data_IF_557328181450
#
_entry.id   IF_557328181450
#
_cell.length_a   1.000
_cell.length_b   1.000
_cell.length_c   1.000
_cell.angle_alpha   90.00
_cell.angle_beta   90.00
_cell.angle_gamma   90.00
#
_symmetry.space_group_name_H-M   'P 1'
#
loop_
_entity.id
_entity.type
_entity.pdbx_description
1 polymer ?
#
# COMPACT_ATOMS: atom_id res chain seq x y z
N UNK A 1 -53.18 -23.46 11.74
CA UNK A 1 -53.35 -21.79 11.17
C UNK A 1 -52.33 -21.13 11.95
N UNK A 2 -51.21 -20.79 11.28
CA UNK A 2 -49.86 -20.39 11.34
C UNK A 2 -49.76 -18.65 11.24
N UNK A 3 -49.87 -18.56 11.17
CA UNK A 3 -49.37 -16.68 10.54
C UNK A 3 -47.97 -16.50 10.68
N UNK A 4 -47.37 -17.14 9.52
CA UNK A 4 -45.87 -16.25 9.26
C UNK A 4 -45.90 -15.13 9.05
N UNK A 5 -45.66 -14.03 9.94
CA UNK A 5 -45.15 -12.37 9.68
C UNK A 5 -44.13 -12.57 9.10
N UNK A 6 -44.13 -12.24 7.61
CA UNK A 6 -43.00 -11.92 7.07
C UNK A 6 -42.37 -10.29 7.29
N UNK A 7 -41.26 -10.32 7.89
CA UNK A 7 -40.49 -9.04 8.53
C UNK A 7 -39.96 -8.80 6.67
N UNK A 8 -40.62 -7.65 6.28
CA UNK A 8 -39.95 -7.04 5.49
C UNK A 8 -39.19 -6.11 6.20
N UNK A 9 -37.58 -6.25 5.44
CA UNK A 9 -36.80 -5.26 5.73
C UNK A 9 -36.71 -3.95 4.70
N UNK A 10 -37.12 -3.25 5.28
CA UNK A 10 -37.26 -2.02 4.11
C UNK A 10 -35.66 -1.41 3.99
N UNK A 11 -36.25 -1.94 2.55
CA UNK A 11 -34.88 -0.81 2.28
C UNK A 11 -34.22 0.11 2.27
N UNK A 12 -33.49 0.96 3.16
CA UNK A 12 -33.29 2.38 2.94
C UNK A 12 -32.89 2.70 1.73
N UNK A 13 -33.46 3.60 1.49
CA UNK A 13 -33.96 4.46 0.52
C UNK A 13 -32.31 5.24 -0.15
N UNK A 14 -32.11 5.26 -1.36
CA UNK A 14 -30.90 5.47 -1.86
C UNK A 14 -29.91 6.47 -1.82
N UNK A 15 -29.12 7.08 -1.34
CA UNK A 15 -28.89 8.29 -0.53
C UNK A 15 -28.81 8.85 -2.22
N UNK A 16 -29.28 10.28 -1.73
CA UNK A 16 -29.01 11.38 -2.93
C UNK A 16 -27.79 11.26 -3.31
N UNK A 17 -27.58 11.47 -4.66
CA UNK A 17 -26.04 11.38 -5.30
C UNK A 17 -25.53 12.48 -4.82
N UNK A 18 -25.69 14.13 -4.04
CA UNK A 18 -25.27 14.67 -3.70
C UNK A 18 -24.94 14.72 -2.12
N UNK A 19 -25.71 13.81 -1.24
CA UNK A 19 -25.51 13.36 -0.57
C UNK A 19 -23.55 13.06 0.27
N UNK A 20 -23.13 14.34 1.70
CA UNK A 20 -22.27 13.74 1.62
C UNK A 20 -21.64 12.10 2.06
N UNK A 21 -22.07 11.52 2.36
CA UNK A 21 -22.01 10.20 1.94
C UNK A 21 -21.60 9.26 0.98
N UNK A 22 -22.30 9.98 -0.34
CA UNK A 22 -22.59 8.85 -1.86
C UNK A 22 -21.32 10.01 -2.14
N UNK A 23 -20.91 11.39 -1.81
CA UNK A 23 -19.75 11.94 -2.36
C UNK A 23 -18.41 11.06 -2.05
N UNK A 24 -18.75 10.93 -0.41
CA UNK A 24 -17.19 9.83 -0.07
C UNK A 24 -16.98 8.69 -0.44
N UNK A 25 -18.55 7.95 -0.82
CA UNK A 25 -17.92 6.93 -1.78
C UNK A 25 -17.76 7.10 -3.17
N UNK A 26 -18.01 7.93 -3.75
CA UNK A 26 -17.35 8.24 -5.02
C UNK A 26 -16.58 8.41 -5.06
N UNK A 27 -15.79 9.19 -4.07
CA UNK A 27 -14.05 9.84 -3.91
C UNK A 27 -12.93 8.74 -3.96
N UNK A 28 -13.74 8.12 -2.79
CA UNK A 28 -13.33 6.36 -2.42
C UNK A 28 -12.69 5.88 -3.97
N UNK A 29 -13.84 5.51 -4.40
CA UNK A 29 -14.07 4.99 -6.15
C UNK A 29 -13.05 5.50 -6.69
N UNK A 30 -12.90 6.61 -6.87
CA UNK A 30 -11.88 7.54 -7.96
C UNK A 30 -10.78 7.76 -7.70
N UNK A 31 -10.48 7.33 -6.40
CA UNK A 31 -8.86 7.83 -5.49
C UNK A 31 -8.26 6.37 -5.72
N UNK A 32 -9.18 5.11 -5.79
CA UNK A 32 -8.78 3.59 -5.80
C UNK A 32 -8.63 2.99 -7.06
N UNK A 33 -9.12 4.01 -8.15
CA UNK A 33 -9.36 4.01 -9.48
C UNK A 33 -7.63 4.33 -9.69
N UNK A 34 -7.06 5.63 -9.42
CA UNK A 34 -5.93 6.37 -9.68
C UNK A 34 -6.06 7.77 -9.97
N UNK A 35 -7.71 7.68 -9.92
CA UNK A 35 -8.49 9.15 -10.38
C UNK A 35 -8.01 10.42 -8.98
N UNK A 36 -6.40 10.87 -8.65
CA UNK A 36 -6.35 10.96 -7.15
C UNK A 36 -6.87 12.74 -7.23
N UNK A 37 -7.01 13.28 -8.69
CA UNK A 37 -7.77 14.56 -9.10
C UNK A 37 -9.33 15.02 -8.54
N UNK A 38 -9.76 13.85 -9.02
CA UNK A 38 -11.04 13.76 -9.00
C UNK A 38 -11.49 13.47 -7.65
N UNK A 39 -10.86 12.47 -7.25
CA UNK A 39 -11.33 11.82 -5.67
C UNK A 39 -11.15 13.45 -4.72
N UNK A 40 -10.18 14.10 -4.65
CA UNK A 40 -9.93 14.85 -4.28
C UNK A 40 -10.85 16.09 -4.00
N UNK A 41 -11.20 16.65 -5.53
CA UNK A 41 -11.83 17.67 -6.24
C UNK A 41 -13.66 16.72 -5.35
N UNK A 42 -13.99 15.86 -5.53
CA UNK A 42 -15.23 15.22 -4.63
C UNK A 42 -15.06 15.31 -3.01
N UNK A 43 -14.26 14.74 -2.85
CA UNK A 43 -14.16 15.07 -0.97
C UNK A 43 -14.37 16.90 -0.68
N UNK A 44 -13.37 17.45 -1.39
CA UNK A 44 -14.36 18.60 -1.03
C UNK A 44 -15.54 19.12 -1.00
N UNK A 45 -16.01 18.25 -2.29
CA UNK A 45 -17.79 18.41 -2.38
C UNK A 45 -18.60 17.92 -1.52
N UNK A 46 -17.85 16.93 -0.66
CA UNK A 46 -18.50 15.97 0.81
C UNK A 46 -18.29 16.99 1.98
N UNK A 47 -17.24 17.37 1.59
CA UNK A 47 -16.82 18.73 3.25
C UNK A 47 -18.23 19.69 2.94
N UNK A 48 -18.03 20.17 1.71
CA UNK A 48 -19.35 21.24 1.48
C UNK A 48 -20.84 21.03 1.87
N UNK A 49 -21.02 19.96 1.53
CA UNK A 49 -22.02 19.07 2.05
C UNK A 49 -22.70 18.44 3.12
N UNK A 50 -21.67 18.48 4.15
CA UNK A 50 -21.32 18.12 5.97
C UNK A 50 -19.87 19.05 6.39
N UNK A 51 -19.90 20.25 6.62
CA UNK A 51 -18.63 20.88 7.15
C UNK A 51 -18.59 20.13 8.28
N UNK A 52 -19.34 19.32 9.36
CA UNK A 52 -18.99 18.90 10.51
C UNK A 52 -18.54 18.00 11.13
N UNK A 53 -18.71 17.08 9.68
CA UNK A 53 -18.36 15.67 9.80
C UNK A 53 -16.81 15.39 9.30
N UNK A 54 -16.25 14.93 10.61
CA UNK A 54 -14.51 14.74 10.39
C UNK A 54 -14.18 13.82 9.15
N UNK A 55 -14.80 13.11 8.95
CA UNK A 55 -14.59 12.36 7.83
C UNK A 55 -14.39 12.30 6.57
N UNK A 56 -15.08 13.67 6.01
CA UNK A 56 -14.91 14.36 4.12
C UNK A 56 -13.41 14.99 4.60
N UNK A 57 -12.98 15.44 5.46
CA UNK A 57 -11.71 16.17 5.74
C UNK A 57 -10.52 15.18 5.85
N UNK A 58 -10.64 14.23 6.50
CA UNK A 58 -9.91 12.99 6.60
C UNK A 58 -9.38 12.17 5.50
N UNK A 59 -10.68 12.24 4.42
CA UNK A 59 -10.42 11.21 3.55
C UNK A 59 -9.90 11.96 2.22
N UNK A 60 -10.02 13.47 2.11
CA UNK A 60 -9.64 14.22 1.36
C UNK A 60 -7.98 14.59 2.20
N UNK A 61 -7.51 14.64 3.32
CA UNK A 61 -6.19 14.21 3.93
C UNK A 61 -5.34 13.03 3.25
N UNK A 62 -6.14 11.09 3.08
CA UNK A 62 -5.93 10.71 3.07
C UNK A 62 -5.45 10.71 1.35
N UNK A 63 -6.23 11.10 0.68
CA UNK A 63 -6.21 11.08 -1.24
C UNK A 63 -4.98 11.91 -1.48
N UNK A 64 -4.67 13.40 -0.37
CA UNK A 64 -3.20 13.94 -0.52
C UNK A 64 -2.07 13.25 -0.18
N UNK A 65 -1.90 12.37 0.94
CA UNK A 65 -1.04 11.47 1.12
C UNK A 65 -0.65 10.29 0.23
N UNK A 66 -1.90 9.49 -0.36
CA UNK A 66 -1.44 8.85 -1.60
C UNK A 66 -1.12 9.29 -3.14
N UNK A 67 -1.48 10.32 -3.08
CA UNK A 67 -0.97 11.33 -4.10
C UNK A 67 0.43 11.75 -4.59
N UNK A 68 1.08 12.40 -2.97
CA UNK A 68 2.36 12.01 -2.83
C UNK A 68 3.17 11.16 -2.81
N UNK A 69 2.36 10.18 -2.44
CA UNK A 69 3.24 8.65 -2.54
C UNK A 69 3.43 8.33 -4.19
N UNK A 70 2.39 8.28 -4.82
CA UNK A 70 2.04 7.80 -5.87
C UNK A 70 3.70 9.09 -6.59
N UNK A 71 3.56 10.32 -6.76
CA UNK A 71 4.20 11.23 -6.90
C UNK A 71 5.87 10.83 -6.83
N UNK A 72 6.07 10.27 -5.50
CA UNK A 72 7.63 9.36 -4.55
C UNK A 72 7.63 8.27 -5.37
N UNK A 73 6.48 7.87 -6.44
CA UNK A 73 7.03 6.72 -7.33
C UNK A 73 6.97 5.56 -6.33
N UNK A 74 6.28 5.39 -5.00
CA UNK A 74 5.82 4.40 -4.04
C UNK A 74 4.76 3.59 -4.20
N UNK A 75 4.84 3.02 -5.25
CA UNK A 75 3.37 2.03 -6.03
C UNK A 75 3.20 1.21 -6.12
N UNK A 76 4.00 0.21 -5.24
CA UNK A 76 4.09 -1.25 -5.52
C UNK A 76 4.22 -2.09 -3.93
N UNK A 77 3.83 -3.32 -3.65
CA UNK A 77 3.91 -3.72 -2.38
C UNK A 77 5.33 -3.89 -1.95
N UNK A 78 6.52 -3.84 -3.61
CA UNK A 78 7.70 -4.10 -2.52
C UNK A 78 8.43 -2.76 -2.01
N UNK A 79 7.83 -1.81 -2.22
CA UNK A 79 7.99 -0.94 -1.74
C UNK A 79 7.89 -0.92 -0.07
N UNK A 80 7.17 -1.81 0.23
CA UNK A 80 7.01 -1.78 1.70
C UNK A 80 7.44 -3.44 2.11
N UNK A 81 8.07 -4.37 1.34
CA UNK A 81 8.56 -5.58 1.62
C UNK A 81 9.42 -5.60 2.26
N UNK A 82 10.82 -4.54 1.97
CA UNK A 82 11.81 -4.23 2.88
C UNK A 82 11.96 -4.05 4.05
N UNK A 83 12.51 -3.73 4.92
CA UNK A 83 13.00 -3.20 6.60
C UNK A 83 13.02 -2.12 6.66
N UNK A 84 13.74 -1.23 5.35
CA UNK A 84 14.56 0.24 5.69
C UNK A 84 14.13 0.76 4.51
N UNK A 85 13.60 0.63 3.16
CA UNK A 85 13.19 1.40 2.12
C UNK A 85 13.02 2.45 2.54
N UNK A 86 12.41 2.80 3.36
CA UNK A 86 11.48 4.41 3.96
C UNK A 86 12.69 5.13 4.33
N UNK A 87 14.04 5.43 4.46
CA UNK A 87 14.97 5.81 4.92
C UNK A 87 15.59 6.94 3.78
N UNK A 88 14.97 6.82 2.61
CA UNK A 88 16.23 6.93 1.40
C UNK A 88 15.67 8.45 1.09
N UNK A 89 16.76 9.50 0.74
CA UNK A 89 16.49 11.02 0.51
C UNK A 89 15.11 10.95 -0.12
N UNK A 90 13.69 11.51 -0.09
CA UNK A 90 12.84 11.97 -0.74
C UNK A 90 12.47 12.98 -1.52
N UNK A 91 12.36 13.26 -2.18
CA UNK A 91 11.88 14.73 -3.05
C UNK A 91 10.99 15.40 -2.21
N UNK A 92 11.58 16.23 -1.60
CA UNK A 92 10.29 17.32 -0.50
C UNK A 92 9.28 17.14 -1.56
N UNK A 93 7.86 17.28 -0.45
CA UNK A 93 6.48 17.15 -1.24
C UNK A 93 6.40 18.47 -1.72
N UNK A 94 5.40 18.66 -2.49
CA UNK A 94 4.55 20.08 -2.99
C UNK A 94 4.17 21.04 -2.02
N UNK A 95 4.72 22.04 -1.64
CA UNK A 95 4.28 22.96 -0.36
C UNK A 95 3.27 23.03 -0.47
N UNK A 96 1.92 23.02 -1.03
CA UNK A 96 0.39 23.48 -1.42
C UNK A 96 0.15 22.46 -1.37
N UNK A 97 0.42 20.90 -1.52
CA UNK A 97 -0.43 19.68 -0.55
C UNK A 97 -0.17 19.35 0.22
N UNK A 98 1.24 19.47 0.51
CA UNK A 98 1.81 18.95 2.40
C UNK A 98 0.71 20.25 3.24
N UNK A 99 0.78 21.59 3.09
CA UNK A 99 0.23 22.72 4.00
C UNK A 99 -1.67 21.97 3.35
N UNK A 100 -1.47 21.83 2.27
CA UNK A 100 -3.83 21.35 2.57
C UNK A 100 -3.61 19.80 3.35
N UNK A 101 -2.62 18.81 3.40
CA UNK A 101 -2.63 18.13 4.04
C UNK A 101 -3.01 17.93 5.17
N UNK A 102 -2.45 19.33 5.58
CA UNK A 102 -2.18 19.38 7.31
C UNK A 102 -3.62 20.07 7.81
N UNK A 103 -3.87 20.80 6.86
CA UNK A 103 -5.31 22.02 6.92
C UNK A 103 -6.26 20.59 7.08
N UNK A 104 -6.93 19.78 6.16
CA UNK A 104 -7.62 18.90 6.29
C UNK A 104 -7.35 17.99 7.75
N UNK A 105 -6.49 17.65 7.64
CA UNK A 105 -6.07 16.80 8.86
C UNK A 105 -6.48 17.58 10.34
N UNK A 106 -5.86 18.63 10.24
CA UNK A 106 -6.64 18.99 11.20
C UNK A 106 -7.91 19.50 12.08
N UNK A 107 -8.42 20.01 10.75
CA UNK A 107 -10.04 19.92 10.94
C UNK A 107 -11.05 18.84 11.29
N UNK A 108 -10.33 17.35 10.36
CA UNK A 108 -10.86 16.26 10.99
C UNK A 108 -10.69 16.05 12.63
N UNK A 109 -8.98 16.13 13.17
CA UNK A 109 -8.76 16.10 14.62
C UNK A 109 -9.34 16.91 15.63
N UNK A 110 -9.94 18.24 14.97
CA UNK A 110 -10.60 19.53 15.62
C UNK A 110 -12.35 18.87 15.79
N UNK A 111 -12.60 18.50 14.94
CA UNK A 111 -14.31 18.39 14.65
C UNK A 111 -14.48 16.72 15.94
N UNK A 112 -13.90 15.85 15.39
CA UNK A 112 -13.44 14.73 15.99
C UNK A 112 -13.29 14.67 17.62
N UNK A 113 -12.45 15.37 18.12
CA UNK A 113 -11.68 15.83 19.22
C UNK A 113 -13.24 16.65 20.09
N UNK A 114 -13.72 17.72 19.19
CA UNK A 114 -14.24 18.16 20.02
C UNK A 114 -15.80 17.39 20.11
N UNK A 115 -15.97 16.39 19.61
CA UNK A 115 -17.71 15.44 20.09
C UNK A 115 -16.94 14.40 20.85
N UNK A 116 -15.64 14.04 21.00
CA UNK A 116 -15.08 13.35 22.13
C UNK A 116 -15.13 14.25 23.44
N UNK A 117 -14.95 15.55 23.22
CA UNK A 117 -15.08 15.88 24.85
C UNK A 117 -16.26 16.09 24.80
N UNK A 118 -17.59 16.30 24.45
CA UNK A 118 -18.66 16.22 24.11
C UNK A 118 -19.44 14.80 24.96
N UNK A 119 -19.13 13.47 24.48
CA UNK A 119 -19.53 12.63 24.48
C UNK A 119 -18.20 11.73 24.45
N UNK A 120 -17.70 11.57 26.10
CA UNK A 120 -16.84 10.22 26.04
C UNK A 120 -16.48 9.29 25.34
N UNK A 121 -17.62 8.64 25.54
CA UNK A 121 -17.56 7.20 25.51
C UNK A 121 -17.72 7.05 23.51
N UNK A 122 -17.97 8.21 22.78
CA UNK A 122 -18.88 8.15 21.28
C UNK A 122 -17.91 7.05 20.66
N UNK A 123 -18.03 6.14 20.26
CA UNK A 123 -17.34 5.32 19.11
C UNK A 123 -16.84 5.86 18.11
N UNK A 124 -17.80 6.49 17.17
CA UNK A 124 -17.40 7.06 16.09
C UNK A 124 -16.53 8.09 15.92
N UNK A 125 -16.29 9.11 17.16
CA UNK A 125 -15.35 10.16 17.56
C UNK A 125 -13.94 9.36 18.17
N UNK A 126 -13.58 8.36 19.08
CA UNK A 126 -12.82 7.32 18.97
C UNK A 126 -12.45 7.11 17.37
N UNK A 127 -13.18 6.32 16.86
CA UNK A 127 -12.68 6.14 15.45
C UNK A 127 -11.74 7.07 14.61
N UNK A 128 -12.91 8.41 14.69
CA UNK A 128 -12.32 9.84 13.67
C UNK A 128 -11.08 9.72 14.11
N UNK A 129 -10.67 10.24 15.56
CA UNK A 129 -9.54 10.59 15.84
C UNK A 129 -8.54 9.75 15.65
N UNK A 130 -9.02 8.15 16.20
CA UNK A 130 -7.44 7.15 15.63
C UNK A 130 -7.12 7.54 14.33
N UNK A 131 -8.29 7.22 13.24
CA UNK A 131 -7.67 7.45 11.76
C UNK A 131 -7.24 8.58 11.48
N UNK A 132 -7.47 9.80 12.16
CA UNK A 132 -7.08 10.94 11.86
C UNK A 132 -5.12 10.61 12.76
N UNK A 133 -5.47 10.45 13.46
CA UNK A 133 -4.11 10.41 13.86
C UNK A 133 -2.72 9.26 12.86
N UNK A 134 -3.41 8.46 12.58
CA UNK A 134 -2.97 7.21 11.76
C UNK A 134 -2.80 8.01 10.48
N UNK A 135 -3.41 8.73 9.73
CA UNK A 135 -2.90 9.42 8.46
C UNK A 135 -1.78 10.35 8.67
N UNK A 136 -1.80 10.96 10.08
CA UNK A 136 -0.52 12.18 10.35
C UNK A 136 0.84 11.29 10.99
N UNK A 137 0.85 10.09 11.46
CA UNK A 137 2.24 8.84 11.74
C UNK A 137 2.65 8.19 9.98
N UNK A 138 1.64 8.32 9.30
CA UNK A 138 1.90 7.41 8.14
C UNK A 138 2.24 8.44 6.66
N UNK A 139 2.00 10.01 6.95
CA UNK A 139 2.49 11.09 6.34
C UNK A 139 4.05 11.41 6.61
N UNK A 140 3.87 11.68 8.05
CA UNK A 140 5.12 11.65 8.75
C UNK A 140 6.32 11.12 8.80
N UNK A 141 5.89 9.61 8.45
CA UNK A 141 6.82 8.61 8.31
C UNK A 141 7.19 8.31 6.55
N UNK A 142 6.17 8.47 6.15
CA UNK A 142 6.42 8.03 5.03
C UNK A 142 6.72 9.04 3.41
N UNK A 143 6.28 10.45 4.03
CA UNK A 143 6.33 11.68 3.38
C UNK A 143 7.58 12.64 3.26
N UNK A 144 7.51 12.49 4.97
CA UNK A 144 8.61 13.28 5.71
C UNK A 144 9.62 12.39 6.04
N UNK A 145 9.85 11.29 6.19
CA UNK A 145 10.51 10.55 6.36
C UNK A 145 11.14 10.40 8.27
N UNK A 146 10.20 11.25 8.95
CA UNK A 146 10.37 11.33 10.25
C UNK A 146 9.91 10.36 11.02
N UNK A 147 10.40 8.96 11.12
CA UNK A 147 10.12 7.85 11.92
C UNK A 147 10.15 7.64 13.38
N UNK A 148 10.88 8.49 14.03
CA UNK A 148 10.38 8.62 15.22
C UNK A 148 9.34 9.63 15.90
N UNK A 149 9.78 10.97 14.64
CA UNK A 149 8.50 11.69 15.05
C UNK A 149 6.88 11.32 14.61
N UNK A 150 6.97 10.31 14.68
CA UNK A 150 5.62 9.27 13.91
C UNK A 150 4.78 9.22 15.47
N UNK A 151 5.91 8.65 16.03
CA UNK A 151 5.60 7.51 17.00
C UNK A 151 4.25 8.72 18.06
N UNK A 152 4.23 9.36 18.64
CA UNK A 152 3.24 10.16 19.17
C UNK A 152 1.56 9.91 18.37
N UNK A 153 1.68 10.46 17.34
CA UNK A 153 0.69 10.06 16.74
C UNK A 153 -0.33 8.92 16.32
N UNK A 154 0.87 7.47 15.81
CA UNK A 154 0.92 6.81 16.02
C UNK A 154 0.50 5.94 17.09
N UNK A 155 1.16 6.12 17.78
CA UNK A 155 0.51 5.72 19.77
C UNK A 155 -1.28 6.33 19.82
N UNK A 156 -1.26 7.39 19.04
CA UNK A 156 -2.59 7.92 19.16
C UNK A 156 -3.81 6.88 18.85
N UNK A 157 -3.66 6.89 17.69
CA UNK A 157 -4.17 6.14 16.53
C UNK A 157 -4.46 4.43 17.17
N UNK A 158 -3.10 4.31 17.45
CA UNK A 158 -3.11 3.06 17.89
C UNK A 158 -4.29 2.71 19.21
N UNK A 159 -3.68 3.52 20.11
CA UNK A 159 -5.28 3.38 21.67
C UNK A 159 -6.29 4.24 21.28
N UNK A 160 -7.00 4.93 20.03
CA UNK A 160 -8.01 5.45 19.99
C UNK A 160 -8.86 4.33 19.31
N UNK A 161 -8.41 3.73 18.46
CA UNK A 161 -9.00 2.18 17.51
C UNK A 161 -9.00 0.77 18.51
N UNK A 162 -7.93 0.54 19.59
CA UNK A 162 -8.01 -0.16 20.72
C UNK A 162 -9.08 0.28 21.50
N UNK A 163 -9.59 1.50 22.03
CA UNK A 163 -10.63 1.76 22.46
C UNK A 163 -11.56 1.70 21.62
N UNK A 164 -11.77 1.98 20.59
CA UNK A 164 -12.85 1.85 19.47
C UNK A 164 -13.50 0.29 19.48
N UNK A 165 -12.54 -0.53 19.71
CA UNK A 165 -12.89 -1.85 19.55
C UNK A 165 -13.18 -2.42 20.98
N UNK A 166 -12.76 -1.45 21.95
CA UNK A 166 -13.11 -2.40 23.86
C UNK A 166 -15.08 -1.96 23.76
N UNK A 167 -15.17 -0.32 23.18
CA UNK A 167 -16.56 0.05 23.34
C UNK A 167 -17.43 -0.55 22.61
N UNK A 168 -17.06 -0.65 21.33
CA UNK A 168 -18.06 -1.31 20.35
C UNK A 168 -17.34 -2.61 19.17
N UNK A 169 -17.35 -3.75 20.20
CA UNK A 169 -15.96 -4.87 19.42
C UNK A 169 -16.83 -5.53 17.98
N UNK A 170 -17.89 -4.66 17.60
CA UNK A 170 -18.47 -5.40 16.21
C UNK A 170 -17.85 -4.08 14.98
N UNK A 171 -17.68 -3.01 15.66
CA UNK A 171 -16.55 -2.35 14.52
C UNK A 171 -15.71 -2.71 14.17
N UNK A 172 -15.27 -3.58 13.37
CA UNK A 172 -14.31 -4.43 13.02
C UNK A 172 -13.11 -3.58 12.19
N UNK A 173 -13.82 -2.39 11.03
CA UNK A 173 -13.11 -1.40 10.66
C UNK A 173 -11.84 -0.75 11.30
N UNK A 174 -12.20 -0.60 12.56
CA UNK A 174 -10.92 0.00 13.63
C UNK A 174 -9.60 -1.43 14.01
N UNK A 175 -10.05 -2.59 13.76
CA UNK A 175 -9.24 -3.57 13.82
C UNK A 175 -8.10 -3.42 12.40
N UNK A 176 -8.11 -2.77 11.38
CA UNK A 176 -7.11 -2.34 10.56
C UNK A 176 -5.64 -1.47 11.18
N UNK A 177 -6.07 -0.57 11.99
CA UNK A 177 -5.23 0.03 12.51
C UNK A 177 -4.20 -0.85 13.60
N UNK A 178 -5.34 -1.30 14.74
CA UNK A 178 -4.74 -1.64 15.60
C UNK A 178 -3.87 -3.07 15.41
N UNK A 179 -4.58 -3.53 14.06
CA UNK A 179 -3.74 -4.92 12.97
C UNK A 179 -2.53 -4.58 13.07
N UNK A 180 -2.28 -3.29 11.63
CA UNK A 180 -0.76 -2.92 11.06
C UNK A 180 -0.16 -3.16 12.48
N UNK A 181 -0.22 -2.58 13.33
CA UNK A 181 0.94 -1.92 14.50
C UNK A 181 1.05 -3.54 15.19
N UNK A 182 -0.08 -4.16 15.67
CA UNK A 182 0.19 -5.65 16.21
C UNK A 182 1.54 -6.22 15.07
N UNK A 183 1.11 -6.50 13.73
CA UNK A 183 2.01 -7.04 13.08
C UNK A 183 3.32 -6.33 13.11
N UNK A 184 3.51 -5.00 12.74
CA UNK A 184 4.54 -4.55 12.91
C UNK A 184 5.96 -4.27 14.01
N UNK A 185 4.55 -4.32 15.32
CA UNK A 185 5.53 -4.73 16.53
C UNK A 185 6.17 -5.86 16.48
N UNK A 186 5.78 -7.17 15.77
CA UNK A 186 6.28 -8.46 16.37
C UNK A 186 7.73 -8.55 15.53
N UNK A 187 7.86 -7.74 14.36
CA UNK A 187 8.59 -7.78 13.42
C UNK A 187 9.91 -7.52 13.92
N UNK A 188 9.65 -6.02 14.72
CA UNK A 188 11.34 -6.07 15.70
C UNK A 188 11.86 -6.85 16.11
N UNK A 189 13.14 -6.47 16.44
CA UNK A 189 14.20 -7.35 17.11
C UNK A 189 13.44 -7.22 18.04
N UNK A 190 14.12 -8.07 19.60
CA UNK A 190 13.45 -8.39 21.06
C UNK A 190 13.73 -6.83 21.80
N UNK A 191 14.71 -6.13 21.47
CA UNK A 191 15.03 -5.18 22.36
C UNK A 191 13.91 -3.62 21.85
N UNK A 192 13.66 -3.64 20.82
CA UNK A 192 12.69 -2.27 19.97
C UNK A 192 11.29 -2.99 20.12
N UNK A 193 10.91 -4.26 20.20
CA UNK A 193 9.33 -4.93 20.53
C UNK A 193 9.32 -4.79 22.00
N UNK A 194 10.44 -4.74 23.16
CA UNK A 194 9.60 -4.42 24.54
C UNK A 194 9.83 -3.27 24.43
N UNK A 195 10.67 -1.98 24.07
CA UNK A 195 9.99 -0.38 23.96
C UNK A 195 9.10 -0.21 23.19
N UNK A 196 8.18 -1.21 22.52
CA UNK A 196 6.74 -0.67 21.98
C UNK A 196 6.30 -0.73 23.11
N UNK A 197 6.07 -2.22 23.54
CA UNK A 197 5.36 -3.36 24.22
C UNK A 197 5.36 -1.84 25.67
N UNK A 198 6.50 -1.08 26.84
CA UNK A 198 6.47 -0.48 27.10
C UNK A 198 6.02 0.92 26.84
N UNK A 199 5.76 1.30 25.46
CA UNK A 199 5.23 2.53 25.07
C UNK A 199 3.71 2.23 24.94
N UNK A 200 2.66 1.42 25.01
CA UNK A 200 1.74 0.81 25.18
C UNK A 200 0.94 0.10 23.89
N UNK A 201 1.64 -0.26 22.78
CA UNK A 201 1.68 -0.94 21.62
C UNK A 201 1.26 -2.56 21.91
N UNK A 202 0.83 -3.11 21.31
CA UNK A 202 0.25 -4.41 21.24
C UNK A 202 1.15 -5.48 20.13
N UNK A 203 1.77 -6.41 20.68
CA UNK A 203 2.37 -7.42 19.86
C UNK A 203 0.88 -8.74 19.02
N UNK A 204 1.67 -9.64 18.34
CA UNK A 204 1.34 -10.93 17.92
C UNK A 204 0.76 -10.47 16.38
N UNK A 205 1.46 -11.21 15.53
CA UNK A 205 1.54 -11.56 13.87
C UNK A 205 0.24 -12.08 13.57
N UNK A 206 0.16 -13.35 14.02
CA UNK A 206 -0.93 -14.00 13.70
C UNK A 206 -2.74 -13.34 14.14
N UNK A 207 -2.62 -12.46 15.03
CA UNK A 207 -3.55 -11.83 15.61
C UNK A 207 -3.62 -10.35 15.18
N UNK A 208 -2.60 -9.70 14.92
CA UNK A 208 -2.78 -8.69 13.91
C UNK A 208 -3.41 -8.58 12.75
N UNK A 209 -3.04 -9.85 11.79
CA UNK A 209 -3.25 -10.35 10.68
C UNK A 209 -4.78 -10.73 10.86
N UNK A 210 -5.52 -11.67 11.04
CA UNK A 210 -6.58 -11.75 11.84
C UNK A 210 -7.41 -9.81 11.81
N UNK A 211 -6.77 -9.16 12.71
CA UNK A 211 -7.54 -8.00 12.89
C UNK A 211 -7.95 -7.42 11.42
N UNK A 212 -6.98 -7.69 10.60
CA UNK A 212 -7.04 -6.66 9.04
C UNK A 212 -7.79 -7.61 8.30
N UNK A 213 -7.86 -8.80 8.57
CA UNK A 213 -8.78 -9.93 7.54
C UNK A 213 -10.29 -9.37 8.18
N UNK A 214 -10.34 -9.24 9.14
CA UNK A 214 -11.60 -8.53 9.75
C UNK A 214 -12.11 -7.42 9.14
N UNK A 215 -11.35 -6.68 9.54
CA UNK A 215 -11.79 -5.29 8.71
C UNK A 215 -11.53 -5.40 7.05
N UNK A 216 -10.80 -6.14 6.35
CA UNK A 216 -10.94 -6.66 5.14
C UNK A 216 -12.77 -6.95 4.32
N UNK A 217 -13.71 -7.10 5.79
CA UNK A 217 -14.88 -7.82 5.34
C UNK A 217 -15.80 -7.36 5.96
N UNK A 218 -15.21 -6.66 6.92
CA UNK A 218 -16.26 -5.13 7.12
C UNK A 218 -16.55 -4.64 6.30
N UNK A 219 -18.07 -4.03 5.67
CA UNK A 219 -18.74 -2.68 5.20
C UNK A 219 -17.83 -1.28 5.86
N UNK A 220 -17.22 -0.83 4.97
CA UNK A 220 -16.30 0.83 5.45
C UNK A 220 -16.07 1.07 4.78
N UNK A 221 -15.80 2.54 5.04
CA UNK A 221 -14.72 3.45 3.73
C UNK A 221 -13.28 2.99 4.04
N UNK A 222 -12.59 1.89 5.06
CA UNK A 222 -11.40 1.74 5.05
C UNK A 222 -11.45 -0.17 4.37
N UNK A 223 -12.51 -0.36 4.20
CA UNK A 223 -12.21 -2.03 3.98
C UNK A 223 -11.12 -2.44 2.85
N UNK A 224 -11.35 -1.07 1.75
CA UNK A 224 -10.32 -1.45 0.72
C UNK A 224 -8.78 -1.34 0.85
N UNK A 225 -8.84 -0.31 1.91
CA UNK A 225 -7.25 0.02 2.43
C UNK A 225 -6.39 -1.23 3.30
N UNK A 226 -7.48 -2.04 3.67
CA UNK A 226 -7.46 -3.39 4.63
C UNK A 226 -7.34 -4.28 3.91
N UNK A 227 -7.72 -4.75 2.73
CA UNK A 227 -7.48 -5.44 0.95
C UNK A 227 -6.03 -4.82 1.07
N UNK A 228 -5.78 -3.73 0.61
CA UNK A 228 -4.25 -3.25 -0.21
C UNK A 228 -3.51 -3.61 1.26
N UNK A 229 -3.45 -3.83 2.17
CA UNK A 229 -2.90 -4.00 3.65
C UNK A 229 -2.55 -5.83 3.69
N UNK A 230 -3.66 -6.38 3.22
CA UNK A 230 -3.37 -7.97 3.35
C UNK A 230 -2.81 -8.42 2.00
N UNK A 231 -2.85 -7.52 0.92
CA UNK A 231 -1.85 -8.10 0.00
C UNK A 231 -0.50 -7.98 0.20
N UNK A 232 -0.05 -6.67 1.25
CA UNK A 232 1.30 -6.70 2.15
C UNK A 232 1.71 -8.32 2.69
N UNK A 233 0.84 -8.07 3.44
CA UNK A 233 0.55 -8.94 4.58
C UNK A 233 1.18 -10.69 4.06
N UNK A 234 0.44 -11.14 2.94
CA UNK A 234 0.48 -12.40 2.33
C UNK A 234 1.51 -12.20 1.91
N UNK A 235 2.16 -11.09 0.96
CA UNK A 235 3.42 -11.55 0.18
C UNK A 235 4.78 -11.47 1.54
N UNK A 236 4.65 -10.88 2.68
CA UNK A 236 5.45 -11.26 3.53
C UNK A 236 5.46 -12.79 4.40
N UNK A 237 4.51 -13.20 4.30
CA UNK A 237 3.94 -14.52 4.73
C UNK A 237 4.38 -15.69 3.70
N UNK A 238 4.95 -15.29 2.34
CA UNK A 238 4.81 -16.18 1.45
C UNK A 238 3.29 -16.59 0.74
N UNK A 239 2.17 -16.12 1.69
CA UNK A 239 0.65 -16.72 0.87
C UNK A 239 0.33 -15.85 -0.07
N UNK A 240 1.11 -16.33 -1.41
CA UNK A 240 0.80 -16.04 -2.49
C UNK A 240 -0.51 -16.20 -3.28
N UNK A 241 -0.98 -16.94 -2.80
CA UNK A 241 -2.25 -17.54 -3.38
C UNK A 241 -3.59 -16.46 -2.68
N UNK A 242 -3.56 -16.47 -1.52
CA UNK A 242 -4.29 -15.33 -0.82
C UNK A 242 -3.86 -13.93 -1.22
N UNK A 243 -2.63 -13.48 -1.35
CA UNK A 243 -2.36 -12.40 -2.24
C UNK A 243 -3.09 -12.13 -3.43
N UNK A 244 -2.97 -13.20 -4.09
CA UNK A 244 -3.50 -13.23 -5.43
C UNK A 244 -5.26 -13.00 -5.76
N UNK A 245 -5.62 -13.91 -5.05
CA UNK A 245 -7.15 -13.64 -4.75
C UNK A 245 -7.73 -12.40 -4.20
N UNK A 246 -6.70 -11.64 -3.29
CA UNK A 246 -7.89 -10.34 -2.78
C UNK A 246 -7.04 -9.11 -4.03
N UNK A 247 -5.89 -9.89 -4.81
CA UNK A 247 -5.48 -8.79 -5.92
C UNK A 247 -6.65 -8.72 -6.96
N UNK A 248 -7.39 -10.33 -7.40
CA UNK A 248 -8.21 -10.34 -7.94
C UNK A 248 -9.21 -9.83 -8.06
N UNK A 249 -9.82 -9.98 -6.39
CA UNK A 249 -11.33 -9.07 -5.96
C UNK A 249 -10.87 -7.17 -6.21
N UNK A 250 -9.70 -7.28 -5.74
CA UNK A 250 -9.64 -4.85 -6.07
C UNK A 250 -9.66 -4.68 -7.42
N UNK A 251 -8.99 -5.81 -8.25
CA UNK A 251 -9.26 -5.59 -9.65
C UNK A 251 -10.80 -5.45 -10.68
N UNK A 252 -11.45 -6.31 -10.00
CA UNK A 252 -12.71 -6.34 -10.39
C UNK A 252 -13.56 -5.41 -9.89
N UNK A 253 -12.98 -5.06 -8.63
CA UNK A 253 -14.37 -3.86 -8.34
C UNK A 253 -13.16 -2.26 -8.65
N UNK A 254 -11.69 -2.35 -8.73
CA UNK A 254 -11.33 -1.39 -9.55
C UNK A 254 -10.70 -1.40 -10.78
N UNK A 255 -11.27 -1.64 -12.08
CA UNK A 255 -10.81 -1.95 -13.13
C UNK A 255 -10.01 -0.98 -13.67
N UNK A 256 -9.87 -0.04 -13.25
CA UNK A 256 -9.43 1.10 -14.08
C UNK A 256 -7.59 1.70 -13.08
N UNK A 257 -7.84 0.51 -11.87
CA UNK A 257 -6.67 0.62 -11.25
C UNK A 257 -5.08 -0.49 -11.69
N UNK A 258 -4.50 0.12 -12.73
CA UNK A 258 -3.63 -0.43 -13.84
C UNK A 258 -2.26 -0.92 -12.77
N UNK A 259 -2.11 -0.47 -11.26
CA UNK A 259 -0.90 -1.15 -10.40
C UNK A 259 -1.87 -2.57 -9.49
N UNK A 260 -2.21 -2.86 -9.62
CA UNK A 260 -3.05 -3.90 -9.33
C UNK A 260 -2.83 -4.86 -10.08
N UNK A 261 -2.70 -5.04 -11.65
CA UNK A 261 -2.04 -5.51 -12.67
C UNK A 261 -0.91 -5.95 -12.45
N UNK A 262 0.13 -4.65 -12.25
CA UNK A 262 1.59 -4.54 -11.94
C UNK A 262 1.77 -5.95 -10.51
N UNK A 263 1.22 -5.63 -9.48
CA UNK A 263 0.62 -6.45 -8.33
C UNK A 263 0.74 -7.49 -8.49
N UNK A 264 -0.12 -8.20 -9.49
CA UNK A 264 -0.56 -9.23 -9.51
C UNK A 264 0.84 -10.58 -10.36
N UNK A 265 1.02 -9.27 -11.09
CA UNK A 265 2.39 -10.31 -11.89
C UNK A 265 3.95 -10.29 -11.07
N UNK A 266 3.72 -9.39 -10.06
CA UNK A 266 5.05 -9.19 -9.37
C UNK A 266 4.60 -10.24 -8.23
N UNK A 267 3.87 -10.76 -7.31
CA UNK A 267 3.27 -11.42 -6.74
C UNK A 267 3.44 -12.94 -7.47
N UNK A 268 2.70 -13.48 -8.50
CA UNK A 268 3.07 -14.37 -9.32
C UNK A 268 4.71 -15.10 -9.61
N UNK A 269 5.32 -13.65 -9.78
CA UNK A 269 6.72 -14.23 -9.73
C UNK A 269 7.28 -14.31 -8.40
N UNK A 270 7.09 -13.80 -7.09
CA UNK A 270 7.21 -14.26 -5.88
C UNK A 270 7.13 -15.38 -5.76
N UNK A 271 5.57 -16.05 -6.34
CA UNK A 271 4.79 -17.40 -6.43
C UNK A 271 5.96 -18.61 -7.18
N UNK A 272 7.05 -17.74 -7.88
CA UNK A 272 7.31 -18.79 -8.89
C UNK A 272 5.98 -19.52 -9.57
N UNK A 273 6.02 -18.40 -10.30
CA UNK A 273 4.58 -18.54 -11.45
C UNK A 273 4.56 -17.34 -12.69
N UNK A 274 6.11 -18.23 -12.96
CA UNK A 274 6.48 -16.83 -14.24
C UNK A 274 5.71 -16.73 -15.52
N UNK A 275 5.00 -18.03 -15.46
CA UNK A 275 4.05 -17.73 -16.91
C UNK A 275 2.81 -17.46 -16.74
N UNK A 276 2.43 -17.49 -15.30
CA UNK A 276 1.15 -16.50 -14.84
C UNK A 276 1.36 -14.88 -14.85
N UNK A 277 2.95 -14.79 -14.21
CA UNK A 277 3.14 -13.74 -14.11
C UNK A 277 3.00 -12.77 -15.73
N UNK A 278 4.20 -13.37 -16.26
CA UNK A 278 4.26 -12.97 -18.31
C UNK A 278 2.79 -12.29 -18.82
N UNK A 279 1.38 -13.22 -18.34
CA UNK A 279 -0.02 -13.21 -19.05
C UNK A 279 -0.17 -11.51 -18.20
N UNK A 280 -0.02 -11.44 -16.64
CA UNK A 280 -0.68 -10.32 -16.08
C UNK A 280 0.10 -8.75 -16.83
N UNK A 281 1.82 -9.08 -16.99
CA UNK A 281 2.82 -8.31 -17.06
C UNK A 281 2.15 -7.78 -18.80
N UNK A 282 2.30 -8.69 -19.74
CA UNK A 282 1.55 -8.44 -21.13
C UNK A 282 1.04 -7.64 -21.44
N UNK A 283 -0.53 -7.99 -20.58
CA UNK A 283 -1.42 -7.51 -20.79
C UNK A 283 -1.19 -5.92 -20.20
N UNK A 284 -0.89 -5.88 -19.12
CA UNK A 284 -0.79 -4.84 -18.24
C UNK A 284 -0.04 -3.72 -19.24
N UNK A 285 1.47 -4.13 -19.64
CA UNK A 285 2.22 -2.78 -20.85
C UNK A 285 1.54 -2.45 -21.53
N UNK A 286 0.73 -3.60 -22.29
CA UNK A 286 -0.08 -2.98 -23.50
C UNK A 286 -1.06 -1.54 -23.26
N UNK A 287 -2.14 -1.91 -21.89
CA UNK A 287 -2.75 -1.12 -21.42
C UNK A 287 -2.03 0.36 -21.06
N UNK A 288 -0.63 -0.05 -20.12
CA UNK A 288 0.22 1.15 -19.98
C UNK A 288 0.45 2.26 -21.04
N UNK A 289 0.25 1.44 -22.06
CA UNK A 289 0.94 2.06 -23.71
C UNK A 289 -0.25 2.98 -24.29
N UNK A 290 -1.43 2.81 -23.85
CA UNK A 290 -2.73 3.45 -24.08
C UNK A 290 -3.28 4.07 -23.03
N UNK A 291 -2.83 4.23 -22.13
CA UNK A 291 -3.10 5.12 -20.40
C UNK A 291 -2.59 6.46 -20.48
N UNK A 292 -3.95 7.00 -20.58
CA UNK A 292 -3.35 8.71 -20.71
C UNK A 292 -3.04 9.65 -19.72
N UNK A 293 -3.82 8.74 -18.36
CA UNK A 293 -2.97 9.24 -16.95
C UNK A 293 -1.96 9.61 -16.38
N UNK A 294 -1.41 10.52 -15.68
CA UNK A 294 -0.06 10.50 -15.09
C UNK A 294 0.76 9.28 -14.71
N UNK A 295 1.79 9.35 -15.03
CA UNK A 295 2.31 7.90 -14.53
C UNK A 295 3.22 8.39 -13.55
N UNK A 296 3.31 7.44 -12.40
CA UNK A 296 4.53 7.73 -11.33
C UNK A 296 5.89 7.34 -12.27
N UNK A 297 6.82 8.12 -11.21
CA UNK A 297 8.45 7.88 -11.32
C UNK A 297 8.88 6.38 -11.39
N UNK A 298 8.87 6.40 -12.90
CA UNK A 298 10.03 4.99 -12.83
C UNK A 298 8.78 4.34 -12.92
N UNK A 299 7.93 4.04 -12.89
CA UNK A 299 6.21 3.10 -13.04
C UNK A 299 6.46 2.66 -14.39
N UNK A 300 6.99 2.70 -15.44
CA UNK A 300 6.96 1.76 -17.06
C UNK A 300 8.64 0.61 -16.69
N UNK A 301 9.44 1.45 -15.93
CA UNK A 301 10.35 1.24 -15.63
C UNK A 301 10.23 -0.12 -14.89
N UNK A 302 9.47 -0.29 -13.71
CA UNK A 302 9.06 -0.83 -12.93
C UNK A 302 8.00 -2.53 -13.73
N UNK A 303 7.15 -1.87 -14.71
CA UNK A 303 6.76 -2.82 -15.26
C UNK A 303 7.33 -3.62 -15.79
N UNK A 304 8.70 -3.20 -16.90
CA UNK A 304 9.36 -3.51 -17.50
C UNK A 304 10.24 -4.65 -17.10
N UNK A 305 10.87 -4.11 -15.70
CA UNK A 305 11.62 -5.11 -15.07
C UNK A 305 10.84 -5.87 -14.59
N UNK A 306 9.60 -6.14 -13.89
CA UNK A 306 8.65 -7.32 -13.60
C UNK A 306 8.73 -8.31 -14.77
N UNK A 307 8.29 -7.78 -16.33
CA UNK A 307 8.24 -8.66 -17.11
C UNK A 307 9.09 -9.30 -17.93
N UNK A 308 11.05 -8.49 -17.77
CA UNK A 308 11.93 -9.21 -18.19
C UNK A 308 11.98 -10.06 -17.29
N UNK A 309 11.85 -9.73 -15.74
CA UNK A 309 12.38 -11.03 -14.86
C UNK A 309 11.14 -12.55 -15.11
N UNK A 310 10.21 -12.38 -15.94
CA UNK A 310 9.42 -13.22 -16.12
C UNK A 310 9.62 -13.82 -17.64
N UNK A 311 10.35 -13.00 -18.14
CA UNK A 311 10.80 -13.84 -19.15
C UNK A 311 12.22 -14.43 -18.71
N UNK A 312 13.25 -14.04 -18.23
CA UNK A 312 14.65 -14.53 -17.47
C UNK A 312 13.74 -15.71 -17.35
N UNK A 313 12.94 -16.03 -16.05
CA UNK A 313 12.45 -17.28 -15.42
C UNK A 313 11.77 -18.39 -16.47
N UNK A 314 11.43 -18.12 -17.90
CA UNK A 314 11.10 -18.45 -19.05
C UNK A 314 11.78 -18.99 -19.72
N UNK A 315 13.37 -18.39 -19.70
CA UNK A 315 14.60 -18.48 -20.53
C UNK A 315 13.92 -17.76 -21.92
N UNK A 316 13.21 -16.98 -22.04
CA UNK A 316 12.68 -16.13 -23.26
C UNK A 316 13.98 -14.65 -23.12
N UNK A 317 15.25 -15.29 -24.02
CA UNK A 317 16.32 -14.56 -23.48
C UNK A 317 16.34 -13.49 -24.43
N UNK A 318 15.82 -13.62 -25.72
CA UNK A 318 16.08 -12.44 -26.34
C UNK A 318 15.16 -10.94 -25.90
N UNK A 319 14.01 -11.17 -25.68
CA UNK A 319 12.82 -9.99 -25.05
C UNK A 319 13.25 -9.59 -23.97
N UNK A 320 13.66 -10.63 -23.01
CA UNK A 320 14.15 -10.36 -21.48
C UNK A 320 15.19 -9.64 -21.57
N UNK A 321 15.97 -9.58 -22.36
CA UNK A 321 17.42 -8.48 -22.69
C UNK A 321 16.76 -6.99 -22.91
N UNK A 322 15.94 -7.35 -23.85
CA UNK A 322 15.24 -5.83 -24.14
C UNK A 322 14.76 -5.07 -22.96
N UNK A 323 13.67 -5.95 -22.59
CA UNK A 323 12.59 -5.29 -21.34
C UNK A 323 13.57 -4.59 -20.60
N UNK A 324 14.52 -5.66 -19.99
CA UNK A 324 15.28 -5.16 -18.79
C UNK A 324 16.77 -3.85 -18.81
N UNK A 325 16.75 -3.64 -20.23
CA UNK A 325 17.27 -2.50 -20.81
C UNK A 325 16.64 -1.31 -20.91
N UNK A 326 15.48 -1.33 -21.70
CA UNK A 326 14.69 -0.46 -21.21
C UNK A 326 13.78 -0.18 -19.84
N UNK A 327 14.02 -0.99 -19.06
CA UNK A 327 13.63 -0.83 -17.67
C UNK A 327 14.31 0.18 -17.07
N UNK A 328 16.38 -0.03 -17.11
CA UNK A 328 17.12 0.62 -16.27
C UNK A 328 17.21 1.77 -16.85
N UNK A 329 16.73 2.49 -18.34
CA UNK A 329 16.17 3.87 -18.32
C UNK A 329 15.07 4.69 -17.94
N UNK A 330 14.24 4.47 -17.10
CA UNK A 330 13.51 4.82 -17.08
C UNK A 330 13.00 4.60 -15.07
N UNK A 331 13.89 3.44 -14.30
CA UNK A 331 13.49 3.39 -12.83
C UNK A 331 14.55 4.41 -12.28
N UNK A 332 13.68 4.75 -11.40
CA UNK A 332 14.70 5.69 -10.72
C UNK A 332 15.19 5.62 -9.16
N UNK A 333 15.16 4.22 -8.76
CA UNK A 333 15.54 4.30 -7.66
C UNK A 333 16.27 3.07 -7.50
N UNK A 334 17.46 2.85 -6.82
CA UNK A 334 18.69 2.28 -6.67
C UNK A 334 18.69 0.71 -6.34
N UNK A 335 17.46 0.38 -5.56
CA UNK A 335 17.13 -1.15 -5.29
C UNK A 335 16.68 -1.44 -6.69
N UNK A 336 15.84 -0.62 -7.29
CA UNK A 336 14.80 -1.25 -8.75
C UNK A 336 16.36 -1.29 -9.80
N UNK A 337 17.05 -0.64 -9.98
CA UNK A 337 18.12 -0.52 -10.61
C UNK A 337 19.06 -1.87 -10.19
N UNK A 338 19.74 -1.82 -9.13
CA UNK A 338 20.05 -3.08 -8.50
C UNK A 338 19.44 -4.53 -8.61
N UNK A 339 17.92 -4.82 -8.70
CA UNK A 339 17.29 -5.65 -8.99
C UNK A 339 17.11 -6.21 -11.02
N UNK A 340 17.10 -5.22 -11.47
CA UNK A 340 17.03 -5.36 -12.45
C UNK A 340 18.69 -5.60 -13.58
N UNK A 341 19.76 -5.12 -12.55
CA UNK A 341 21.09 -5.33 -12.82
C UNK A 341 21.51 -7.34 -12.45
N UNK A 342 20.75 -7.34 -11.59
CA UNK A 342 20.16 -8.82 -11.11
C UNK A 342 19.70 -9.74 -11.98
N UNK A 343 18.93 -9.48 -12.49
CA UNK A 343 18.12 -9.70 -13.67
C UNK A 343 18.75 -10.48 -15.19
N UNK A 344 19.50 -9.13 -15.17
CA UNK A 344 20.61 -9.33 -16.15
C UNK A 344 21.76 -10.10 -16.14
N UNK A 345 22.20 -10.11 -15.37
CA UNK A 345 23.27 -11.04 -14.43
C UNK A 345 22.57 -12.57 -15.14
N UNK A 346 21.68 -13.10 -14.22
CA UNK A 346 20.83 -14.04 -14.49
C UNK A 346 20.73 -14.50 -16.32
N UNK A 347 20.37 -13.29 -17.25
CA UNK A 347 20.08 -13.64 -18.37
C UNK A 347 21.63 -13.74 -19.15
N UNK A 348 22.25 -13.27 -18.65
CA UNK A 348 24.35 -13.11 -19.26
C UNK A 348 24.60 -15.12 -18.57
N UNK A 349 24.12 -15.62 -17.27
CA UNK A 349 24.42 -16.74 -17.09
C UNK A 349 23.76 -17.73 -18.18
N UNK A 350 22.57 -17.69 -18.44
CA UNK A 350 21.29 -18.89 -19.15
C UNK A 350 22.30 -18.29 -20.98
N UNK A 351 22.78 -17.20 -21.09
CA UNK A 351 23.41 -17.25 -22.65
C UNK A 351 25.51 -17.99 -22.43
N UNK A 352 25.27 -18.20 -21.40
CA UNK A 352 26.88 -18.46 -21.34
C UNK A 352 28.15 -17.91 -20.65
N UNK A 353 27.91 -16.17 -20.87
CA UNK A 353 28.18 -15.49 -20.37
C UNK A 353 28.60 -14.70 -18.76
N UNK A 354 29.31 -15.92 -18.31
CA UNK A 354 29.72 -15.97 -17.05
C UNK A 354 30.46 -14.51 -16.77
N UNK A 355 31.75 -14.18 -17.13
CA UNK A 355 32.65 -12.96 -16.60
C UNK A 355 31.29 -11.40 -16.55
N UNK A 356 30.17 -11.62 -17.83
CA UNK A 356 29.15 -10.80 -17.76
C UNK A 356 28.80 -10.45 -16.66
N UNK A 357 28.14 -11.99 -16.05
CA UNK A 357 27.00 -12.24 -15.00
C UNK A 357 27.76 -11.58 -14.02
N UNK A 358 28.63 -12.07 -13.79
CA UNK A 358 29.75 -11.69 -12.50
C UNK A 358 29.45 -9.64 -12.44
N UNK A 359 30.09 -9.47 -13.33
CA UNK A 359 30.04 -7.77 -13.15
C UNK A 359 28.47 -7.21 -13.20
N UNK A 360 27.69 -8.14 -13.83
CA UNK A 360 26.04 -7.57 -13.31
C UNK A 360 25.57 -7.83 -11.73
N UNK A 361 25.87 -8.89 -11.80
CA UNK A 361 25.70 -9.22 -10.14
C UNK A 361 26.60 -8.34 -8.96
N UNK A 362 27.85 -7.82 -9.48
CA UNK A 362 28.30 -6.78 -8.65
C UNK A 362 27.94 -5.63 -8.38
N UNK A 363 27.10 -4.89 -9.42
CA UNK A 363 26.83 -3.74 -9.67
C UNK A 363 25.18 -3.64 -8.96
N UNK A 364 24.66 -4.99 -9.39
CA UNK A 364 23.22 -4.94 -8.00
C UNK A 364 23.58 -5.49 -6.99
N UNK A 365 24.83 -5.79 -6.01
CA UNK A 365 24.78 -5.63 -4.94
C UNK A 365 25.50 -3.88 -4.30
N UNK A 366 25.85 -3.48 -4.95
CA UNK A 366 26.34 -1.84 -5.00
C UNK A 366 24.85 -1.25 -4.53
N UNK A 367 24.04 -1.03 -5.80
CA UNK A 367 22.98 -0.17 -5.87
C UNK A 367 21.70 -0.98 -4.90
N UNK A 368 21.65 -2.39 -5.00
CA UNK A 368 20.78 -2.76 -3.89
C UNK A 368 21.44 -2.51 -2.29
N UNK A 369 22.64 -1.91 -2.07
CA UNK A 369 23.18 -1.71 -0.95
C UNK A 369 22.91 -0.13 -0.26
N UNK A 370 22.94 0.03 -1.26
CA UNK A 370 22.87 1.93 -1.50
C UNK A 370 21.11 2.41 -0.59
N UNK A 371 20.40 1.50 -1.28
CA UNK A 371 18.89 1.73 -0.87
C UNK A 371 18.32 0.31 0.20
N UNK A 372 19.31 -0.13 0.70
CA UNK A 372 19.25 -0.82 1.65
C UNK A 372 18.50 -2.26 1.40
N UNK A 373 18.23 -2.72 0.42
CA UNK A 373 17.72 -4.27 -0.25
C UNK A 373 18.44 -5.31 0.00
N UNK A 374 18.48 -5.83 1.18
CA UNK A 374 19.55 -6.81 2.38
C UNK A 374 18.59 -8.10 1.15
N UNK A 375 17.91 -8.32 0.72
CA UNK A 375 17.19 -9.37 -0.09
C UNK A 375 17.98 -9.04 -1.56
N UNK A 376 17.82 -8.55 -1.91
CA UNK A 376 18.85 -8.34 -3.15
C UNK A 376 19.92 -8.71 -3.27
N UNK A 377 20.47 -8.16 -2.31
CA UNK A 377 22.37 -8.38 -1.48
C UNK A 377 22.56 -9.66 -1.78
N UNK A 378 21.85 -10.32 -0.52
CA UNK A 378 22.25 -12.13 -0.46
C UNK A 378 21.51 -13.04 -1.85
N UNK A 379 20.79 -12.36 -2.13
CA UNK A 379 20.18 -13.08 -3.85
C UNK A 379 21.89 -12.92 -4.79
N UNK A 380 22.04 -11.83 -5.13
CA UNK A 380 22.93 -11.16 -5.82
C UNK A 380 24.39 -12.20 -5.33
N UNK A 381 24.69 -11.95 -4.25
CA UNK A 381 25.59 -12.98 -3.97
C UNK A 381 25.98 -14.40 -3.75
N UNK A 382 24.55 -14.87 -3.97
CA UNK A 382 24.61 -16.71 -3.78
C UNK A 382 24.78 -16.77 -5.70
N UNK A 383 23.81 -15.76 -6.09
CA UNK A 383 24.48 -16.17 -7.62
C UNK A 383 26.06 -16.05 -8.05
N UNK A 384 26.95 -14.50 -7.58
CA UNK A 384 28.06 -14.80 -7.51
C UNK A 384 28.91 -16.43 -6.90
N UNK A 385 28.25 -16.85 -6.53
CA UNK A 385 29.20 -18.40 -5.92
C UNK A 385 28.96 -18.97 -7.08
N UNK A 386 27.49 -19.43 -7.52
CA UNK A 386 26.51 -20.09 -8.24
C UNK A 386 25.88 -19.73 -9.11
N UNK A 387 26.45 -20.05 -10.83
CA UNK A 387 25.72 -19.51 -12.03
C UNK A 387 24.01 -19.28 -11.88
N UNK A 388 23.35 -18.82 -12.29
CA UNK A 388 21.82 -19.00 -12.93
C UNK A 388 22.01 -20.36 -13.76
N UNK A 389 20.95 -21.45 -13.63
CA UNK A 389 20.51 -22.43 -14.83
C UNK A 389 18.85 -22.55 -15.07
#
# INVERSE_FOLDING_TARGET
MALAAQIVLAQEPPLSPTSAAALRARGLDLGYNLDHAEALATFKQAIAADPDAPAGYRLAAATIWTTLLFEQGVITVEDYLGTARSVVARTPPRVELASEFYHHLKQAQTLAARRLRDHPTDVDAHYQVGAAFAFEASYTSTVEGRVVGSLAAARRAYAEHDRTLKLAPDRKDAGLIVGIYRYGVSELSAPKRLLAYLSGFGGGRDRGRLLVEDAARYPSDVQTNALFTLIVLYNRESRFHEALAVIRQLQARYPRNRLLRLEAGATALRAKRPAEARVWLEDGLARLANDPRPRAPGEEGRWRYAYGAALVALKDLRPAERELRAALNDVTRDWARGRVRKELGKLADLAGDRPRAVDEYRQSIRLCRQDQDTTCVDEARALLKTAYR
#
